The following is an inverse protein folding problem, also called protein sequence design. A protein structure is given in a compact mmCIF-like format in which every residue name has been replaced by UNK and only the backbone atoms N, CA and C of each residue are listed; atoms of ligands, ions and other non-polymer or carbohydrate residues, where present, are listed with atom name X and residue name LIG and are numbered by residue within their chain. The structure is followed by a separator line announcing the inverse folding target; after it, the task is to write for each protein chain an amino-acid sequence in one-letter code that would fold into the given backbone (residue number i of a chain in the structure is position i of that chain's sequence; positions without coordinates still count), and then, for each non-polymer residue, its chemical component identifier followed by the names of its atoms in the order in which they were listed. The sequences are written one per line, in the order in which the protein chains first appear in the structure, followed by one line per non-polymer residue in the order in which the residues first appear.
data_IF_525473979114
#
_entry.id   IF_525473979114
#
_cell.length_a   1.000
_cell.length_b   1.000
_cell.length_c   1.000
_cell.angle_alpha   90.00
_cell.angle_beta   90.00
_cell.angle_gamma   90.00
#
_symmetry.space_group_name_H-M   'P 1'
#
loop_
_entity.id
_entity.type
_entity.pdbx_description
1 polymer ?
#
# COMPACT_ATOMS: atom_id res chain seq x y z
N UNK A 1 -10.42 7.05 -18.93
CA UNK A 1 -10.43 6.14 -17.57
C UNK A 1 -9.71 6.61 -16.84
N UNK A 2 -10.51 6.24 -15.63
CA UNK A 2 -9.83 7.10 -14.69
C UNK A 2 -8.56 7.24 -14.18
N UNK A 3 -7.64 8.28 -13.82
CA UNK A 3 -6.30 7.98 -13.14
C UNK A 3 -6.42 7.72 -12.33
N UNK A 4 -4.97 7.15 -12.12
CA UNK A 4 -4.69 6.68 -10.28
C UNK A 4 -3.09 7.16 -10.42
N UNK A 5 -2.36 7.99 -9.41
CA UNK A 5 -1.24 7.97 -8.96
C UNK A 5 -0.88 7.40 -7.40
N UNK A 6 0.14 6.58 -7.26
CA UNK A 6 0.76 6.07 -6.41
C UNK A 6 2.24 5.99 -6.20
N UNK A 7 2.51 6.44 -4.70
CA UNK A 7 3.55 6.52 -4.30
C UNK A 7 3.82 5.64 -2.87
N UNK A 8 4.95 5.17 -2.88
CA UNK A 8 5.09 4.40 -2.22
C UNK A 8 6.45 4.41 -1.35
N UNK A 9 6.44 4.13 -0.08
CA UNK A 9 7.25 4.99 1.03
C UNK A 9 7.94 3.72 1.68
N UNK A 10 8.94 3.96 2.66
CA UNK A 10 9.45 2.65 3.06
C UNK A 10 10.56 1.79 2.45
N UNK A 11 9.84 0.30 2.18
CA UNK A 11 10.79 -0.30 2.34
C UNK A 11 10.51 -1.56 0.97
N UNK A 12 11.04 -2.23 0.39
CA UNK A 12 11.07 -3.14 -0.53
C UNK A 12 9.63 -4.08 -0.37
N UNK A 13 9.24 -4.53 0.77
CA UNK A 13 7.64 -5.04 0.99
C UNK A 13 6.62 -4.30 0.87
N UNK A 14 6.68 -2.54 1.00
CA UNK A 14 5.85 -1.90 0.85
C UNK A 14 6.11 -2.00 -1.30
N UNK A 15 6.52 -1.54 -1.61
CA UNK A 15 6.84 -1.74 -3.05
C UNK A 15 5.95 -2.22 -3.49
N UNK A 16 6.06 -4.32 -3.15
CA UNK A 16 4.93 -5.07 -3.80
C UNK A 16 3.61 -4.76 -3.34
N UNK A 17 3.38 -4.51 -1.77
CA UNK A 17 2.11 -4.05 -1.84
C UNK A 17 1.18 -3.10 -2.50
N UNK A 18 2.67 -1.86 -3.00
CA UNK A 18 1.97 -0.77 -3.78
C UNK A 18 1.52 -0.93 -5.46
N UNK A 19 2.51 -2.57 -5.98
CA UNK A 19 2.55 -3.06 -6.79
C UNK A 19 1.29 -3.91 -7.19
N UNK A 20 1.06 -4.42 -5.73
CA UNK A 20 -0.58 -5.01 -5.59
C UNK A 20 -1.21 -3.70 -6.24
N UNK A 21 -1.54 -3.31 -4.96
CA UNK A 21 -2.61 -1.94 -5.40
C UNK A 21 -2.82 -1.72 -6.81
N UNK A 22 -1.95 -1.60 -7.66
CA UNK A 22 -1.57 -0.74 -8.97
C UNK A 22 -2.52 -2.16 -9.73
N UNK A 23 -2.26 -3.34 -9.19
CA UNK A 23 -3.27 -4.62 -10.03
C UNK A 23 -4.15 -4.37 -10.11
N UNK A 24 -4.73 -4.18 -8.56
CA UNK A 24 -6.25 -4.00 -8.56
C UNK A 24 -6.83 -2.79 -9.35
N UNK A 25 -6.04 -1.66 -8.82
CA UNK A 25 -6.34 -0.18 -9.78
C UNK A 25 -6.45 -0.80 -11.29
N UNK A 26 -6.09 -1.71 -11.63
CA UNK A 26 -5.81 -1.62 -13.37
C UNK A 26 -7.37 -2.61 -13.91
N UNK A 27 -7.59 -3.63 -12.72
CA UNK A 27 -8.36 -4.48 -12.76
C UNK A 27 -9.98 -3.48 -12.73
N UNK A 28 -9.79 -2.73 -11.90
CA UNK A 28 -11.20 -1.26 -11.83
C UNK A 28 -11.26 -0.35 -12.82
N UNK A 29 -10.14 -0.69 -13.88
CA UNK A 29 -10.39 0.25 -15.25
C UNK A 29 -9.55 1.49 -15.15
N UNK A 30 -8.70 1.28 -13.87
CA UNK A 30 -8.05 2.69 -14.04
C UNK A 30 -6.26 2.62 -14.43
N UNK A 31 -5.79 3.84 -14.82
CA UNK A 31 -4.59 3.66 -15.37
C UNK A 31 -4.05 4.26 -14.34
N UNK A 32 -2.58 3.83 -14.34
CA UNK A 32 -0.95 4.65 -13.82
C UNK A 32 -0.59 5.87 -14.42
N UNK A 33 -1.11 6.73 -13.40
CA UNK A 33 -0.41 8.19 -14.13
C UNK A 33 0.97 8.54 -12.83
N UNK A 34 2.19 9.10 -13.53
CA UNK A 34 3.22 9.87 -12.84
C UNK A 34 3.14 10.96 -12.37
N UNK A 35 1.93 11.78 -12.82
CA UNK A 35 1.73 13.17 -12.34
C UNK A 35 0.45 13.41 -11.58
N UNK A 36 0.79 13.31 -10.35
CA UNK A 36 -0.21 13.44 -9.34
C UNK A 36 -1.12 14.46 -9.18
N UNK A 37 -1.00 15.60 -10.21
CA UNK A 37 -2.10 16.41 -10.42
C UNK A 37 -3.38 16.24 -10.93
N UNK A 38 -2.58 15.12 -12.11
CA UNK A 38 -3.84 14.72 -13.15
C UNK A 38 -4.06 13.44 -12.68
N UNK A 39 -4.07 12.71 -11.34
CA UNK A 39 -4.90 11.83 -10.70
C UNK A 39 -6.06 12.05 -10.57
N UNK A 40 -7.00 11.14 -10.78
CA UNK A 40 -8.59 11.11 -9.79
C UNK A 40 -7.96 10.79 -8.23
N UNK A 41 -7.63 9.40 -8.01
CA UNK A 41 -7.09 8.87 -7.03
C UNK A 41 -5.81 9.18 -6.72
N UNK A 42 -5.36 9.19 -5.47
CA UNK A 42 -3.93 9.36 -4.96
C UNK A 42 -3.92 8.12 -3.67
N UNK A 43 -2.99 7.71 -3.81
CA UNK A 43 -2.78 6.55 -3.14
C UNK A 43 -1.07 6.73 -2.37
N UNK A 44 -1.15 7.08 -1.00
CA UNK A 44 0.12 6.77 -0.20
C UNK A 44 0.59 5.47 0.32
N UNK A 45 0.92 4.54 -0.13
CA UNK A 45 1.74 3.71 0.56
C UNK A 45 2.71 3.81 1.89
N UNK A 46 2.39 4.02 3.10
CA UNK A 46 3.32 4.96 3.94
C UNK A 46 4.32 3.70 4.62
N UNK A 47 5.12 4.17 5.30
CA UNK A 47 6.13 4.10 6.29
C UNK A 47 5.56 3.87 7.67
N UNK A 48 5.78 2.68 8.91
CA UNK A 48 5.11 3.28 10.53
C UNK A 48 6.07 2.88 11.26
N UNK A 49 7.39 2.53 10.48
CA UNK A 49 8.43 1.69 11.63
C UNK A 49 9.57 2.53 12.51
N UNK A 50 10.05 3.76 11.42
CA UNK A 50 10.60 4.33 12.42
C UNK A 50 10.59 5.92 12.41
N UNK A 51 11.11 6.89 13.89
CA UNK A 51 10.24 8.24 13.46
C UNK A 51 10.76 8.96 12.28
N UNK A 52 11.85 9.19 11.67
CA UNK A 52 11.86 9.70 10.50
C UNK A 52 10.84 9.30 9.08
N UNK A 53 10.52 8.02 9.49
CA UNK A 53 9.75 7.63 7.86
C UNK A 53 8.16 7.93 8.65
N UNK A 54 8.36 8.02 9.51
CA UNK A 54 6.60 8.56 9.57
C UNK A 54 6.40 10.01 9.46
N UNK A 55 7.50 10.84 9.91
CA UNK A 55 7.54 12.39 9.47
C UNK A 55 7.46 12.14 7.92
N UNK A 56 8.76 11.81 7.12
CA UNK A 56 8.11 11.59 5.86
C UNK A 56 6.87 11.47 5.07
N UNK A 57 6.26 10.32 5.57
CA UNK A 57 5.04 9.43 5.58
C UNK A 57 3.78 10.78 5.65
N UNK A 58 3.51 11.44 6.70
CA UNK A 58 2.94 12.55 6.90
C UNK A 58 3.14 13.91 5.80
N UNK A 59 4.44 14.09 6.11
CA UNK A 59 4.24 15.18 4.83
C UNK A 59 4.03 14.86 3.25
N UNK A 60 4.62 13.67 2.80
CA UNK A 60 3.97 13.21 1.58
C UNK A 60 2.32 12.96 1.33
N UNK A 61 1.24 12.66 2.34
CA UNK A 61 0.23 12.65 2.45
C UNK A 61 -0.43 13.83 2.79
N UNK A 62 -0.07 15.01 3.42
CA UNK A 62 -0.19 16.24 3.45
C UNK A 62 -0.12 17.15 1.61
N UNK A 63 0.98 16.89 1.46
CA UNK A 63 1.54 17.25 0.32
C UNK A 63 0.28 16.41 -1.26
N UNK A 64 0.02 15.32 -0.97
CA UNK A 64 -0.87 14.79 -1.99
C UNK A 64 -2.26 15.31 -1.67
N UNK A 65 -2.54 15.61 -0.66
CA UNK A 65 -4.02 16.04 -0.17
C UNK A 65 -4.03 17.42 -0.75
N UNK A 66 -3.16 18.11 -0.69
CA UNK A 66 -2.96 19.67 -2.02
C UNK A 66 -3.54 19.52 -2.98
N UNK A 67 -3.56 18.53 -4.00
CA UNK A 67 -4.14 18.15 -5.18
C UNK A 67 -5.41 17.84 -5.10
N UNK A 68 -6.36 17.36 -4.32
CA UNK A 68 -7.55 17.97 -4.01
C UNK A 68 -8.60 19.53 -4.02
N UNK A 69 -6.96 20.66 -4.27
CA UNK A 69 -8.08 21.73 -4.32
C UNK A 69 -7.06 21.73 -5.47
N UNK A 70 -5.88 21.81 -5.71
CA UNK A 70 -5.16 22.32 -7.03
C UNK A 70 -4.97 21.23 -8.07
N UNK A 71 -5.00 20.38 -8.24
CA UNK A 71 -5.48 18.71 -8.89
C UNK A 71 -6.79 18.58 -9.59
N UNK A 72 -6.98 17.19 -10.04
CA UNK A 72 -8.32 16.29 -10.22
C UNK A 72 -8.19 15.67 -9.07
N UNK A 73 -7.55 15.65 -7.95
CA UNK A 73 -7.66 14.46 -6.78
C UNK A 73 -8.91 14.72 -6.23
N UNK A 74 -10.24 13.73 -6.25
CA UNK A 74 -11.08 13.25 -5.81
C UNK A 74 -10.78 12.24 -4.50
N UNK A 75 -9.72 11.56 -4.48
CA UNK A 75 -9.44 10.48 -3.45
C UNK A 75 -7.93 10.34 -2.71
N UNK A 76 -8.23 10.74 -1.84
CA UNK A 76 -6.40 10.31 -1.35
C UNK A 76 -6.55 8.95 -0.16
N UNK A 77 -6.11 8.06 -0.57
CA UNK A 77 -6.09 6.77 0.38
C UNK A 77 -4.69 6.83 0.96
N UNK A 78 -4.70 6.08 2.24
CA UNK A 78 -3.59 6.02 2.90
C UNK A 78 -3.21 4.73 3.24
N UNK A 79 -2.20 3.58 2.78
CA UNK A 79 -2.10 2.43 3.23
C UNK A 79 -0.89 2.23 3.77
N UNK A 80 -0.59 1.02 4.33
CA UNK A 80 0.32 0.63 4.95
C UNK A 80 0.97 0.75 6.43
N UNK A 81 1.99 0.65 6.76
CA UNK A 81 2.67 0.56 8.12
C UNK A 81 1.98 1.45 8.71
N UNK A 82 2.30 2.77 8.47
CA UNK A 82 1.21 3.75 9.27
C UNK A 82 -0.24 4.22 9.69
N UNK A 83 -0.91 3.51 8.88
CA UNK A 83 -2.13 3.11 8.95
C UNK A 83 -2.60 1.63 9.69
N UNK A 84 -1.55 1.05 9.86
CA UNK A 84 -1.82 0.14 10.60
C UNK A 84 -1.48 0.11 12.31
N UNK A 85 -0.61 0.85 12.11
CA UNK A 85 -0.05 1.34 13.66
C UNK A 85 -0.94 2.24 14.60
N UNK A 86 -1.12 3.11 14.20
CA UNK A 86 -2.51 4.35 14.71
C UNK A 86 -3.45 4.56 13.86
N UNK A 87 -3.97 3.84 13.49
CA UNK A 87 -5.53 3.69 12.77
C UNK A 87 -6.34 5.46 13.24
N UNK A 88 -6.66 5.45 14.31
CA UNK A 88 -7.53 6.28 14.93
C UNK A 88 -6.76 7.39 15.10
N UNK A 89 -5.69 7.60 15.58
CA UNK A 89 -5.33 8.93 15.96
C UNK A 89 -5.11 9.74 14.25
N UNK A 90 -4.28 8.81 13.80
CA UNK A 90 -4.28 8.46 12.03
C UNK A 90 -5.63 9.91 11.55
N UNK A 91 -6.72 8.96 11.44
CA UNK A 91 -7.77 9.57 10.96
C UNK A 91 -8.52 10.59 11.75
N UNK A 92 -7.91 11.23 13.41
CA UNK A 92 -8.44 12.59 13.68
C UNK A 92 -7.01 13.29 13.14
N UNK A 93 -6.42 13.35 12.76
CA UNK A 93 -5.00 13.84 12.53
C UNK A 93 -5.22 14.70 11.40
N UNK A 94 -5.64 13.73 10.50
CA UNK A 94 -5.56 13.71 8.78
C UNK A 94 -6.94 13.48 8.41
N UNK A 95 -7.77 14.43 8.50
CA UNK A 95 -9.11 15.01 8.21
C UNK A 95 -9.17 15.10 6.23
N UNK A 96 -8.10 15.12 5.60
CA UNK A 96 -8.12 15.07 4.31
C UNK A 96 -7.96 13.42 3.69
N UNK A 97 -7.64 12.67 4.43
CA UNK A 97 -7.86 11.59 3.73
C UNK A 97 -8.79 10.85 4.15
N UNK A 98 -9.61 10.64 2.94
CA UNK A 98 -10.99 9.51 2.26
C UNK A 98 -10.83 8.23 3.05
N UNK A 99 -9.71 7.15 2.91
CA UNK A 99 -9.46 5.70 3.12
C UNK A 99 -8.38 5.67 3.61
N UNK A 100 -8.47 4.70 4.88
CA UNK A 100 -6.77 4.26 5.37
C UNK A 100 -6.73 2.31 5.25
N UNK A 101 -6.25 1.99 4.83
CA UNK A 101 -5.84 0.86 4.16
C UNK A 101 -4.67 0.24 5.33
N UNK A 102 -4.88 -1.10 5.86
CA UNK A 102 -4.31 -1.58 6.69
C UNK A 102 -2.82 -2.33 5.68
N UNK A 103 -1.61 -2.74 6.59
CA UNK A 103 -0.83 -3.48 5.69
C UNK A 103 -0.86 -5.15 4.80
N UNK A 104 -1.74 -5.24 5.65
CA UNK A 104 -2.56 -6.44 4.91
C UNK A 104 -3.74 -6.55 4.44
N UNK A 105 -4.30 -5.27 4.15
CA UNK A 105 -5.37 -4.91 3.82
C UNK A 105 -5.63 -4.50 2.11
N UNK A 106 -4.34 -4.36 1.15
CA UNK A 106 -4.12 -3.79 0.12
C UNK A 106 -5.30 -4.06 -0.91
N UNK A 107 -5.71 -5.32 -1.05
CA UNK A 107 -7.19 -5.46 -2.00
C UNK A 107 -8.38 -4.95 -1.44
N UNK A 108 -8.28 -4.47 -0.32
CA UNK A 108 -9.64 -3.55 -0.16
C UNK A 108 -9.73 -2.54 -1.13
N UNK A 109 -8.50 -2.00 -1.96
CA UNK A 109 -8.53 -1.04 -2.67
C UNK A 109 -9.63 -1.01 -3.31
N UNK A 110 -9.68 -2.21 -4.23
CA UNK A 110 -10.84 -2.61 -5.16
C UNK A 110 -12.09 -1.98 -4.38
N UNK A 111 -12.66 -2.35 -2.99
CA UNK A 111 -13.59 -2.13 -2.78
C UNK A 111 -14.07 -0.17 -2.59
N UNK A 112 -12.67 0.37 -2.51
CA UNK A 112 -13.09 1.84 -2.23
C UNK A 112 -12.96 1.76 -3.68
N UNK A 113 -12.42 1.81 -4.89
CA UNK A 113 -12.24 2.44 -6.18
C UNK A 113 -14.25 1.86 -6.60
N UNK A 114 -14.31 0.91 -6.02
CA UNK A 114 -16.14 0.56 -6.46
C UNK A 114 -16.92 1.72 -5.52
N UNK A 115 -16.54 2.12 -5.55
CA UNK A 115 -17.41 3.43 -4.02
C UNK A 115 -18.25 2.93 -2.72
N UNK A 116 -16.78 2.12 -2.14
CA UNK A 116 -17.18 1.83 -0.47
C UNK A 116 -16.86 2.74 0.37
N UNK A 117 -17.87 2.90 1.32
CA UNK A 117 -18.07 3.60 2.30
C UNK A 117 -17.24 3.78 3.93
N UNK A 118 -16.24 2.90 3.76
CA UNK A 118 -15.87 3.19 4.70
C UNK A 118 -14.29 3.83 5.19
N UNK A 119 -14.51 4.74 5.96
CA UNK A 119 -13.27 5.69 5.91
C UNK A 119 -11.60 4.37 6.53
N UNK A 120 -12.46 3.74 7.55
CA UNK A 120 -10.98 2.52 7.87
C UNK A 120 -11.21 1.45 7.38
N UNK A 121 -10.24 0.84 6.84
CA UNK A 121 -9.61 -0.31 6.43
C UNK A 121 -8.93 -0.90 6.78
N UNK A 122 -8.35 -1.03 7.81
CA UNK A 122 -7.55 -1.50 9.03
C UNK A 122 -7.77 -2.64 9.32
N UNK A 123 -7.42 -4.05 8.79
CA UNK A 123 -7.93 -5.30 9.77
C UNK A 123 -6.63 -5.76 10.40
N UNK A 124 -6.88 -7.66 10.49
CA UNK A 124 -5.70 -8.22 11.28
C UNK A 124 -4.66 -8.19 10.48
N UNK A 125 -3.33 -7.55 10.72
CA UNK A 125 -2.05 -7.97 9.72
C UNK A 125 -1.83 -8.24 9.95
N UNK A 126 -2.19 -10.72 10.17
CA UNK A 126 -1.88 -11.30 9.94
C UNK A 126 -2.83 -12.03 9.16
N UNK A 127 -3.73 -11.51 8.40
CA UNK A 127 -4.55 -11.97 7.19
C UNK A 127 -4.19 -12.06 6.01
N UNK A 128 -3.10 -11.86 5.60
CA UNK A 128 -2.65 -11.37 3.84
C UNK A 128 -1.56 -11.84 4.05
N UNK A 129 -1.11 -12.62 3.19
CA UNK A 129 0.30 -12.62 2.18
C UNK A 129 0.04 -12.67 0.65
N UNK A 130 0.73 -12.03 0.49
CA UNK A 130 1.14 -11.64 -1.41
C UNK A 130 0.87 -13.06 -1.90
N UNK A 131 0.27 -13.91 -3.12
CA UNK A 131 0.15 -14.74 -3.80
C UNK A 131 0.91 -14.73 -5.08
N UNK A 132 1.20 -15.39 -6.29
CA UNK A 132 1.23 -15.49 -7.63
C UNK A 132 0.36 -14.93 -8.66
N UNK A 133 -1.05 -15.17 -7.96
CA UNK A 133 -1.94 -14.97 -8.66
C UNK A 133 -2.70 -13.60 -8.43
N UNK A 134 -1.81 -12.78 -7.30
CA UNK A 134 -2.04 -11.71 -7.02
C UNK A 134 -1.95 -10.82 -7.94
N UNK A 135 -3.05 -9.54 -8.26
CA UNK A 135 -2.37 -8.73 -9.61
C UNK A 135 -1.70 -7.66 -9.26
N UNK A 136 -0.63 -7.90 -9.84
CA UNK A 136 0.70 -6.91 -9.83
C UNK A 136 0.98 -5.85 -11.46
N UNK A 137 1.23 -4.85 -10.92
CA UNK A 137 1.82 -3.95 -12.23
C UNK A 137 2.83 -3.27 -11.19
N UNK A 138 4.10 -3.88 -12.19
CA UNK A 138 5.59 -3.16 -12.26
C UNK A 138 5.68 -1.58 -12.21
N UNK A 139 6.68 -1.53 -11.11
CA UNK A 139 6.69 0.24 -10.49
C UNK A 139 8.12 0.69 -10.66
N UNK A 140 8.67 -0.42 -10.91
CA UNK A 140 10.43 -0.43 -10.48
C UNK A 140 10.87 -0.36 -12.06
N UNK A 141 12.38 0.08 -11.78
CA UNK A 141 12.99 0.43 -13.39
C UNK A 141 13.11 -1.15 -14.16
N UNK A 142 13.01 -1.39 -15.66
CA UNK A 142 13.44 -2.56 -16.14
C UNK A 142 14.64 -3.28 -15.74
N UNK A 143 14.87 -4.58 -15.28
CA UNK A 143 15.89 -5.15 -15.48
C UNK A 143 16.09 -6.15 -13.75
N UNK A 144 14.91 -5.12 -13.02
CA UNK A 144 14.86 -5.93 -11.34
C UNK A 144 13.20 -5.91 -11.23
N UNK A 145 13.12 -6.99 -10.18
CA UNK A 145 11.90 -6.56 -9.41
C UNK A 145 11.80 -7.40 -8.11
N UNK A 146 10.86 -7.04 -6.97
CA UNK A 146 11.09 -7.71 -5.70
C UNK A 146 10.30 -8.92 -5.63
N UNK A 147 10.40 -9.74 -4.88
CA UNK A 147 9.22 -10.80 -4.70
C UNK A 147 9.73 -11.05 -3.28
N UNK A 148 8.40 -11.05 -2.91
CA UNK A 148 8.24 -11.31 -1.44
C UNK A 148 7.85 -12.75 -1.00
N UNK A 149 8.95 -13.00 -0.17
CA UNK A 149 8.72 -14.58 -0.13
C UNK A 149 8.21 -14.82 1.45
N UNK A 150 8.22 -13.71 1.98
CA UNK A 150 7.60 -14.32 3.74
C UNK A 150 6.64 -12.32 3.86
N UNK A 151 5.76 -12.68 5.10
CA UNK A 151 5.87 -11.52 5.83
C UNK A 151 5.50 -12.06 7.33
N UNK A 152 5.80 -10.71 7.83
CA UNK A 152 5.38 -10.30 9.37
C UNK A 152 6.70 -11.10 10.29
N UNK A 153 7.12 -11.18 11.25
CA UNK A 153 8.26 -11.74 12.08
C UNK A 153 7.94 -12.20 13.06
N UNK A 154 8.54 -13.32 14.03
CA UNK A 154 8.31 -13.85 15.30
C UNK A 154 9.65 -13.41 15.91
N UNK A 155 10.25 -12.53 15.66
CA UNK A 155 11.17 -12.31 16.87
C UNK A 155 10.65 -11.49 17.70
N UNK A 156 11.18 -11.49 19.28
CA UNK A 156 10.63 -10.51 19.96
C UNK A 156 11.90 -9.61 20.33
N UNK A 157 12.54 -8.64 19.03
CA UNK A 157 12.99 -7.95 19.33
C UNK A 157 13.12 -6.53 20.29
N UNK A 158 13.34 -6.01 21.36
CA UNK A 158 12.91 -5.05 22.10
C UNK A 158 12.32 -3.94 21.39
N UNK A 159 13.06 -3.73 20.54
CA UNK A 159 13.36 -2.20 20.10
C UNK A 159 12.06 -2.53 18.29
N UNK A 160 11.98 -3.77 18.17
CA UNK A 160 10.67 -4.27 17.00
C UNK A 160 9.31 -3.62 17.21
N UNK A 161 8.90 -3.06 16.50
CA UNK A 161 7.14 -3.27 16.33
C UNK A 161 6.71 -3.72 15.08
N UNK A 162 7.41 -5.08 14.56
CA UNK A 162 7.05 -5.59 12.89
C UNK A 162 5.51 -6.49 13.62
N UNK A 163 6.26 -7.01 14.73
CA UNK A 163 4.65 -8.14 14.84
C UNK A 163 3.20 -7.10 14.87
N UNK A 164 3.87 -6.47 15.49
CA UNK A 164 2.28 -5.64 15.52
C UNK A 164 1.68 -4.91 13.75
N UNK A 165 2.95 -4.55 12.86
CA UNK A 165 2.67 -3.89 11.84
C UNK A 165 2.04 -5.13 10.99
N UNK A 166 2.71 -6.00 10.79
CA UNK A 166 2.73 -7.42 9.66
C UNK A 166 2.56 -8.68 9.99
N UNK A 167 2.28 -8.36 11.62
CA UNK A 167 1.49 -9.96 12.19
C UNK A 167 2.80 -11.26 12.41
N UNK A 168 2.90 -12.16 12.99
CA UNK A 168 3.88 -12.87 12.92
C UNK A 168 4.50 -13.64 11.75
N UNK A 169 5.92 -14.43 11.83
CA UNK A 169 5.95 -15.25 10.58
C UNK A 169 4.90 -15.39 9.42
N UNK A 170 4.98 -15.08 8.80
CA UNK A 170 4.37 -16.50 7.34
C UNK A 170 4.95 -16.38 6.21
N UNK A 171 5.50 -17.55 5.85
CA UNK A 171 6.28 -17.77 4.49
C UNK A 171 4.86 -18.35 3.41
N UNK A 172 5.00 -17.68 1.96
CA UNK A 172 4.77 -18.29 1.23
C UNK A 172 5.50 -19.79 0.60
N UNK A 173 4.73 -20.67 -0.08
CA UNK A 173 4.94 -22.04 -0.58
C UNK A 173 5.92 -21.86 -1.12
N UNK A 174 6.61 -22.68 -1.62
CA UNK A 174 7.93 -22.38 -2.72
C UNK A 174 7.10 -22.36 -3.61
N UNK A 175 6.52 -23.13 -4.73
CA UNK A 175 5.82 -23.20 -5.76
C UNK A 175 5.23 -21.89 -5.98
N UNK A 176 4.63 -21.42 -5.28
CA UNK A 176 4.07 -20.12 -5.25
C UNK A 176 5.15 -18.76 -5.28
N UNK A 177 6.32 -18.82 -4.74
CA UNK A 177 6.97 -17.69 -5.16
C UNK A 177 7.71 -18.21 -6.61
N UNK A 178 7.74 -19.23 -7.20
CA UNK A 178 8.45 -20.42 -8.41
C UNK A 178 7.45 -20.08 -9.42
N UNK A 179 6.24 -19.55 -9.40
CA UNK A 179 4.87 -19.25 -10.26
C UNK A 179 5.09 -17.66 -10.40
N UNK A 180 5.33 -16.84 -9.35
CA UNK A 180 5.53 -15.54 -9.77
C UNK A 180 6.53 -15.30 -10.21
N UNK A 181 7.71 -15.91 -9.75
CA UNK A 181 8.85 -15.26 -10.80
C UNK A 181 9.25 -15.60 -12.45
N UNK A 182 8.57 -16.79 -12.43
CA UNK A 182 8.36 -17.36 -13.74
C UNK A 182 7.53 -16.25 -14.74
N UNK A 183 6.15 -15.73 -14.24
CA UNK A 183 5.58 -14.72 -14.40
C UNK A 183 6.51 -13.70 -14.66
N UNK A 184 7.40 -13.32 -13.87
CA UNK A 184 8.01 -11.70 -14.07
C UNK A 184 9.25 -11.78 -15.00
N UNK A 185 9.77 -13.19 -15.44
CA UNK A 185 10.98 -13.40 -16.18
C UNK A 185 10.61 -13.44 -17.73
N UNK A 186 9.22 -13.62 -18.04
CA UNK A 186 8.87 -14.11 -19.16
C UNK A 186 7.87 -13.08 -19.82
#
# INVERSE_FOLDING_TARGET
MPAIHLISLGCPKNRVDSEVMLGVAQQHGYHHTREAREAEVIVVNTCGFIGPAKKESVAVILEMAAHKVSGSCRLLVVAGCLSQRHPDELASELPEVDHFIGSSDVMKLGDVLAGGSDRMLVGNPADWVVSADSPRMLSSRPGSAYVKIAEGCDRHCSFCVIPLLRGKQRSRHPDDILREVERLVN
#
